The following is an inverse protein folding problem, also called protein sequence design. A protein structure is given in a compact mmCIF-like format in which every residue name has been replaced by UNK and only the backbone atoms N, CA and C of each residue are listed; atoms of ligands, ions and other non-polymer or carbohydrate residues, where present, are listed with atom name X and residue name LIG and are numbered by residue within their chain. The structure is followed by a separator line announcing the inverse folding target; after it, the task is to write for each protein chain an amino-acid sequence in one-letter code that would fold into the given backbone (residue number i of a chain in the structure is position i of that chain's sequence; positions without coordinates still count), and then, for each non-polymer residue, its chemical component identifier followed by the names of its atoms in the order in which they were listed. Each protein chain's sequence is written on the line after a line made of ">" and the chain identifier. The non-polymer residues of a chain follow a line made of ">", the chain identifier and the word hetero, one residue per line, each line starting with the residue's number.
data_IF_281103593706
#
_entry.id   IF_281103593706
#
_cell.length_a   1.000
_cell.length_b   1.000
_cell.length_c   1.000
_cell.angle_alpha   90.00
_cell.angle_beta   90.00
_cell.angle_gamma   90.00
#
_symmetry.space_group_name_H-M   'P 1'
#
loop_
_entity.id
_entity.type
_entity.pdbx_description
1 polymer ?
#
# COMPACT_ATOMS: atom_id res chain seq x y z
N UNK A 1 6.42 8.06 -12.50
CA UNK A 1 5.40 7.39 -13.75
C UNK A 1 3.70 8.29 -13.11
N UNK A 2 3.12 8.19 -14.55
CA UNK A 2 1.29 8.63 -13.37
C UNK A 2 0.79 7.10 -13.13
N UNK A 3 1.46 6.79 -12.46
CA UNK A 3 0.31 5.26 -12.06
C UNK A 3 0.62 5.47 -10.06
N UNK A 4 -0.80 5.19 -9.97
CA UNK A 4 -0.94 4.95 -8.35
C UNK A 4 -1.68 3.67 -8.12
N UNK A 5 -0.77 3.15 -6.96
CA UNK A 5 -1.49 1.81 -6.61
C UNK A 5 -2.25 1.66 -5.94
N UNK A 6 -3.21 1.57 -5.63
CA UNK A 6 -4.74 1.33 -5.05
C UNK A 6 -4.84 -0.36 -4.47
N UNK A 7 -4.38 -1.19 -4.05
CA UNK A 7 -4.17 -2.35 -3.86
C UNK A 7 -5.02 -3.17 -3.27
N UNK A 8 -5.94 -3.96 -3.63
CA UNK A 8 -6.43 -4.79 -2.92
C UNK A 8 -5.81 -5.95 -2.17
N UNK A 9 -5.91 -6.70 -1.27
CA UNK A 9 -5.29 -7.90 -1.02
C UNK A 9 -5.90 -8.79 0.02
N UNK A 10 -6.33 -10.22 0.18
CA UNK A 10 -6.86 -11.24 0.26
C UNK A 10 -5.76 -12.52 1.01
N UNK A 11 -5.50 -12.97 0.62
CA UNK A 11 -4.35 -14.37 0.42
C UNK A 11 -3.02 -14.16 0.14
N UNK A 12 -2.14 -14.80 0.69
CA UNK A 12 -0.82 -14.88 0.45
C UNK A 12 -0.29 -14.53 -0.80
N UNK A 13 -0.94 -14.98 -1.72
CA UNK A 13 -0.36 -14.20 -2.84
C UNK A 13 0.02 -12.92 -3.02
N UNK A 14 -0.97 -12.61 -2.58
CA UNK A 14 -0.81 -10.97 -2.66
C UNK A 14 0.35 -10.18 -1.78
N UNK A 15 0.37 -10.77 -0.71
CA UNK A 15 1.77 -10.65 0.43
C UNK A 15 2.88 -10.67 -0.69
N UNK A 16 3.36 -11.89 -1.51
CA UNK A 16 4.40 -12.40 -2.54
C UNK A 16 4.57 -11.08 -3.22
N UNK A 17 3.16 -10.90 -3.88
CA UNK A 17 3.35 -9.83 -5.09
C UNK A 17 3.74 -8.20 -4.15
N UNK A 18 2.83 -7.74 -3.28
CA UNK A 18 3.44 -6.83 -2.51
C UNK A 18 4.91 -6.67 -2.38
N UNK A 19 5.46 -7.92 -1.65
CA UNK A 19 6.91 -7.97 -1.39
C UNK A 19 7.56 -8.12 -2.90
N UNK A 20 7.56 -8.60 -3.70
CA UNK A 20 8.08 -8.43 -5.40
C UNK A 20 8.04 -6.74 -5.98
N UNK A 21 7.07 -6.06 -5.51
CA UNK A 21 6.85 -4.41 -5.90
C UNK A 21 7.43 -3.43 -4.81
N UNK A 22 7.83 -4.13 -3.45
CA UNK A 22 8.55 -3.46 -3.11
C UNK A 22 10.10 -3.63 -3.10
N UNK A 23 10.86 -5.04 -3.40
CA UNK A 23 11.98 -5.41 -4.09
C UNK A 23 12.12 -4.68 -5.08
N UNK A 24 11.55 -4.51 -6.07
CA UNK A 24 11.50 -3.66 -7.64
C UNK A 24 11.73 -1.94 -7.18
N UNK A 25 11.36 -1.49 -5.92
CA UNK A 25 11.34 -0.12 -5.19
C UNK A 25 10.61 0.74 -5.56
N UNK A 26 9.45 0.19 -6.09
CA UNK A 26 8.16 0.42 -6.12
C UNK A 26 7.41 1.24 -4.69
N UNK A 27 7.24 2.39 -4.37
CA UNK A 27 6.98 2.89 -3.47
C UNK A 27 4.96 3.74 -3.06
N UNK A 28 4.55 4.17 -2.51
CA UNK A 28 3.46 4.85 -2.05
C UNK A 28 1.80 4.04 -2.59
N UNK A 29 1.98 2.24 -2.07
CA UNK A 29 0.94 1.80 -2.45
C UNK A 29 -0.15 2.00 -1.38
N UNK A 30 -1.39 2.33 -1.92
CA UNK A 30 -2.18 2.32 -0.72
C UNK A 30 -2.53 0.85 -0.78
N UNK A 31 -2.54 0.48 0.61
CA UNK A 31 -3.02 -1.18 0.47
C UNK A 31 -4.38 -1.56 1.53
N UNK A 32 -5.60 -2.29 1.14
CA UNK A 32 -6.63 -2.01 1.51
C UNK A 32 -7.08 -3.44 1.53
N UNK A 33 -8.90 -3.93 2.32
CA UNK A 33 -9.30 -2.89 3.29
C UNK A 33 -8.57 -2.84 4.35
N UNK A 34 -7.69 -3.23 4.68
CA UNK A 34 -7.01 -3.21 6.10
C UNK A 34 -5.92 -3.61 5.97
N UNK A 35 -4.67 -3.35 6.90
CA UNK A 35 -3.26 -3.48 6.77
C UNK A 35 -3.07 -5.03 7.45
N UNK A 36 -2.17 -5.95 6.77
CA UNK A 36 -2.50 -7.14 7.45
C UNK A 36 -1.97 -7.41 8.79
N UNK A 37 -2.37 -7.92 9.31
CA UNK A 37 -2.32 -8.00 11.18
C UNK A 37 -1.36 -8.93 11.71
N UNK A 38 -0.75 -9.53 10.79
CA UNK A 38 0.59 -10.47 10.85
C UNK A 38 1.91 -8.93 10.84
N UNK A 39 1.91 -8.34 10.87
CA UNK A 39 2.62 -7.01 10.51
C UNK A 39 2.49 -6.16 11.86
N UNK A 40 3.49 -6.58 12.57
CA UNK A 40 4.10 -5.87 13.68
C UNK A 40 4.07 -4.10 13.52
N UNK A 41 3.95 -3.60 15.02
CA UNK A 41 3.89 -1.89 14.63
C UNK A 41 5.52 -1.65 14.45
N UNK A 42 6.32 -2.22 14.84
CA UNK A 42 7.71 -1.86 14.71
C UNK A 42 7.97 -2.33 12.48
N UNK A 43 7.36 -3.45 12.48
CA UNK A 43 7.56 -3.95 11.33
C UNK A 43 6.88 -2.64 9.96
N UNK A 44 5.62 -2.79 10.65
CA UNK A 44 4.59 -1.78 9.72
C UNK A 44 5.36 -0.54 9.86
N UNK A 45 6.17 0.48 10.29
CA UNK A 45 6.81 1.76 10.50
C UNK A 45 8.46 1.53 10.04
N UNK A 46 8.42 0.65 9.45
CA UNK A 46 9.22 0.45 8.39
C UNK A 46 9.23 0.83 7.26
N UNK A 47 8.04 -0.33 7.16
CA UNK A 47 7.42 -0.22 5.72
C UNK A 47 6.68 1.09 5.38
N UNK A 48 6.27 2.04 6.35
CA UNK A 48 5.61 3.26 5.95
C UNK A 48 7.03 3.95 5.53
N UNK A 49 7.91 4.42 6.49
CA UNK A 49 9.36 5.04 6.55
C UNK A 49 9.80 4.78 4.96
N UNK A 50 10.33 3.55 4.91
CA UNK A 50 10.88 3.33 3.56
C UNK A 50 10.26 3.48 2.59
N UNK A 51 8.93 3.16 2.12
CA UNK A 51 8.61 2.45 1.25
C UNK A 51 7.06 3.36 1.02
N UNK A 52 6.02 4.32 2.03
CA UNK A 52 5.43 5.15 1.87
C UNK A 52 4.11 4.01 1.67
N UNK A 53 4.21 2.97 2.03
CA UNK A 53 2.68 2.47 2.30
C UNK A 53 1.89 3.10 3.07
N UNK A 54 0.57 2.83 3.00
CA UNK A 54 -0.84 3.54 3.60
C UNK A 54 -1.83 2.72 3.64
N UNK A 55 -2.67 2.95 4.09
CA UNK A 55 -3.80 2.38 4.36
C UNK A 55 -4.72 3.16 3.45
N UNK A 56 -6.01 2.77 2.64
CA UNK A 56 -7.04 3.35 2.42
C UNK A 56 -7.56 4.02 2.93
N UNK A 57 -8.35 5.55 2.07
CA UNK A 57 -9.35 6.52 3.18
C UNK A 57 -10.59 6.37 2.52
N UNK A 58 -11.32 7.40 2.28
CA UNK A 58 -12.63 7.47 1.72
C UNK A 58 -12.60 7.38 0.45
N UNK A 59 -13.53 7.13 -0.10
CA UNK A 59 -13.48 7.37 -1.63
C UNK A 59 -13.05 8.60 -2.48
N UNK A 60 -13.80 9.32 -1.94
CA UNK A 60 -13.53 10.72 -2.29
C UNK A 60 -12.40 10.95 -2.05
N UNK A 61 -11.68 11.25 -0.62
CA UNK A 61 -10.18 11.73 -0.01
C UNK A 61 -9.49 10.76 -1.28
N UNK A 62 -9.47 9.62 -1.84
CA UNK A 62 -8.55 8.35 -2.30
C UNK A 62 -8.64 9.39 -4.03
N UNK A 63 -9.75 9.12 -4.26
CA UNK A 63 -9.83 9.99 -5.85
C UNK A 63 -8.84 11.01 -5.89
N UNK A 64 -9.42 12.23 -5.27
CA UNK A 64 -8.63 13.49 -4.81
C UNK A 64 -7.14 13.29 -4.78
N UNK A 65 -6.61 12.42 -4.19
CA UNK A 65 -5.09 12.44 -3.89
C UNK A 65 -4.62 11.41 -5.01
N UNK A 66 -5.28 10.54 -5.74
CA UNK A 66 -4.51 9.64 -6.85
C UNK A 66 -4.57 10.69 -8.53
N UNK A 67 -5.76 10.82 -8.43
CA UNK A 67 -6.04 12.33 -9.93
C UNK A 67 -5.94 13.45 -9.89
N UNK A 68 -5.94 14.21 -8.91
CA UNK A 68 -5.67 15.26 -8.52
C UNK A 68 -7.42 15.95 -8.54
N UNK A 69 -8.51 15.12 -8.76
CA UNK A 69 -10.01 16.22 -8.47
C UNK A 69 -10.58 16.65 -7.56
#
# INVERSE_FOLDING_TARGET
>A
MPIAYNIAWYEQKAVIVLLSLLALGVKNIHLGPTIPGFLSPNVANVLVKNFGIAPIGTVDEDMKLFLGE
#
